data_IF_834297784117
#
_entry.id   IF_834297784117
#
_cell.length_a   1.000
_cell.length_b   1.000
_cell.length_c   1.000
_cell.angle_alpha   90.00
_cell.angle_beta   90.00
_cell.angle_gamma   90.00
#
_symmetry.space_group_name_H-M   'P 1'
#
loop_
_entity.id
_entity.type
_entity.pdbx_description
1 polymer ?
#
# COMPACT_ATOMS: atom_id res chain seq x y z
N UNK A 1 12.68 10.79 6.17
CA UNK A 1 12.33 11.02 5.07
C UNK A 1 13.05 10.76 4.27
N UNK A 2 14.25 11.30 4.59
CA UNK A 2 15.22 10.87 3.42
C UNK A 2 14.98 9.46 1.92
N UNK A 3 14.25 8.40 2.53
CA UNK A 3 14.08 7.81 1.82
C UNK A 3 13.35 7.58 1.25
N UNK A 4 12.16 8.30 1.12
CA UNK A 4 11.34 8.84 0.39
C UNK A 4 11.81 9.33 -1.09
N UNK A 5 12.63 10.35 -0.85
CA UNK A 5 13.31 11.72 -1.64
C UNK A 5 14.21 10.77 -2.75
N UNK A 6 14.70 9.58 -2.15
CA UNK A 6 16.32 9.15 -2.99
C UNK A 6 15.29 8.36 -3.78
N UNK A 7 14.17 7.78 -3.78
CA UNK A 7 13.76 7.00 -4.34
C UNK A 7 12.82 7.71 -5.56
N UNK A 8 13.08 8.61 -5.54
CA UNK A 8 12.79 9.28 -6.58
C UNK A 8 13.04 9.68 -7.80
N UNK A 9 13.55 9.10 -8.13
CA UNK A 9 13.72 9.09 -9.09
C UNK A 9 13.92 8.84 -9.82
N UNK A 10 14.33 9.46 -9.97
CA UNK A 10 14.08 9.09 -11.34
C UNK A 10 13.30 9.35 -12.76
N UNK A 11 13.55 8.72 -13.24
CA UNK A 11 12.85 8.94 -14.08
C UNK A 11 11.43 8.68 -14.08
N UNK A 12 11.34 8.37 -12.93
CA UNK A 12 9.76 8.02 -12.86
C UNK A 12 9.68 9.29 -11.71
N UNK A 13 8.35 9.69 -10.91
CA UNK A 13 8.36 10.92 -10.49
C UNK A 13 8.75 9.79 -9.44
N UNK A 14 9.13 10.84 -8.48
CA UNK A 14 9.36 10.61 -7.16
C UNK A 14 8.17 10.16 -6.28
N UNK A 15 8.33 8.71 -5.84
CA UNK A 15 7.13 8.65 -4.73
C UNK A 15 6.90 9.72 -4.36
N UNK A 16 7.50 10.63 -3.85
CA UNK A 16 7.32 11.18 -2.57
C UNK A 16 6.12 12.16 -3.36
N UNK A 17 6.05 12.41 -4.46
CA UNK A 17 5.68 13.70 -5.17
C UNK A 17 3.91 12.90 -5.23
N UNK A 18 3.74 11.84 -5.81
CA UNK A 18 2.59 10.43 -5.49
C UNK A 18 1.91 10.97 -4.45
N UNK A 19 2.39 11.00 -2.76
CA UNK A 19 1.99 11.06 -1.64
C UNK A 19 1.66 12.26 -1.22
N UNK A 20 1.92 13.79 -1.86
CA UNK A 20 2.33 15.21 -1.35
C UNK A 20 1.04 15.30 -2.20
N UNK A 21 -0.31 15.98 -1.04
CA UNK A 21 -1.40 16.10 -1.44
C UNK A 21 -1.39 17.98 -1.43
N UNK A 22 -0.18 18.44 -0.95
CA UNK A 22 0.31 20.15 -0.60
C UNK A 22 -1.20 20.91 0.47
N UNK A 23 -2.15 19.67 0.96
CA UNK A 23 -2.71 20.07 2.04
C UNK A 23 -2.44 20.13 3.23
N UNK A 24 -3.24 20.56 4.30
CA UNK A 24 -2.79 20.38 5.97
C UNK A 24 -2.55 19.29 6.26
N UNK A 25 -3.17 18.00 5.57
CA UNK A 25 -3.52 16.83 6.02
C UNK A 25 -2.43 16.12 4.52
N UNK A 26 -0.99 16.30 4.72
CA UNK A 26 -0.44 16.02 4.07
C UNK A 26 -0.19 14.10 4.47
N UNK A 27 -0.28 13.45 3.35
CA UNK A 27 0.44 12.00 3.39
C UNK A 27 1.67 11.65 3.79
N UNK A 28 2.09 11.08 5.27
CA UNK A 28 3.24 10.31 5.06
C UNK A 28 4.18 10.14 3.60
N UNK A 29 5.24 10.24 3.55
CA UNK A 29 6.11 9.66 2.68
C UNK A 29 5.60 8.15 2.45
N UNK A 30 5.20 7.86 0.96
CA UNK A 30 5.26 6.54 0.66
C UNK A 30 5.97 6.16 -0.42
N UNK A 31 5.97 4.73 -0.56
CA UNK A 31 6.33 4.71 -2.16
C UNK A 31 5.22 4.09 -2.84
N UNK A 32 5.09 4.85 -3.98
CA UNK A 32 3.86 4.28 -4.73
C UNK A 32 4.63 3.80 -5.93
N UNK A 33 4.05 2.40 -5.98
CA UNK A 33 4.79 1.77 -7.05
C UNK A 33 3.61 0.45 -8.12
N UNK A 34 3.20 0.75 -9.19
CA UNK A 34 2.06 -0.03 -9.73
C UNK A 34 2.08 -1.45 -9.75
N UNK A 35 3.71 -2.00 -9.39
CA UNK A 35 3.61 -3.43 -8.90
C UNK A 35 4.80 -3.18 -7.77
N UNK A 36 3.91 -4.44 -6.66
CA UNK A 36 4.68 -4.67 -5.04
C UNK A 36 6.12 -4.98 -5.63
N UNK A 37 6.58 -5.70 -6.83
CA UNK A 37 7.53 -6.24 -7.22
C UNK A 37 9.16 -5.01 -7.37
N UNK A 38 8.07 -3.76 -7.41
CA UNK A 38 9.18 -2.62 -7.56
C UNK A 38 9.99 -2.00 -6.20
N UNK A 39 8.94 -2.54 -5.39
CA UNK A 39 9.71 -2.20 -3.94
C UNK A 39 10.71 -2.97 -3.40
N UNK A 40 11.00 -4.17 -3.90
CA UNK A 40 12.16 -4.59 -3.32
C UNK A 40 13.29 -3.89 -3.27
N UNK A 41 14.22 -3.97 -2.35
CA UNK A 41 15.34 -2.99 -2.39
C UNK A 41 14.78 -1.23 -1.97
N UNK A 42 13.95 -0.98 -2.00
CA UNK A 42 13.62 0.23 -1.95
C UNK A 42 12.62 0.57 -0.92
N UNK A 43 11.90 -0.67 -0.10
CA UNK A 43 10.89 0.04 0.78
C UNK A 43 10.98 -0.82 2.21
N UNK A 44 12.46 -0.71 2.36
CA UNK A 44 12.44 -1.48 4.19
C UNK A 44 11.95 -0.21 4.77
N UNK A 45 11.10 -0.24 5.81
CA UNK A 45 10.58 0.44 6.74
C UNK A 45 9.15 1.47 6.18
N UNK A 46 9.01 1.01 4.81
CA UNK A 46 8.42 1.97 3.81
C UNK A 46 6.86 2.15 4.12
N UNK A 47 5.84 2.98 3.56
CA UNK A 47 4.45 2.26 3.59
C UNK A 47 4.75 2.17 2.11
N UNK A 48 4.04 1.10 1.46
CA UNK A 48 4.45 1.36 -0.22
C UNK A 48 2.67 0.96 -0.11
N UNK A 49 2.33 1.59 -1.47
CA UNK A 49 0.99 1.95 -2.04
C UNK A 49 1.23 1.21 -3.28
N UNK A 50 1.16 0.43 -3.62
CA UNK A 50 0.92 -0.21 -4.87
C UNK A 50 -0.49 -0.58 -5.43
N UNK A 51 -0.29 -1.39 -6.63
CA UNK A 51 -1.11 -1.45 -7.77
C UNK A 51 -1.95 -3.40 -7.93
N UNK A 52 -0.54 -3.91 -7.25
CA UNK A 52 -0.85 -5.22 -6.94
C UNK A 52 -1.91 -5.90 -6.30
N UNK A 53 -2.40 -7.35 -6.89
CA UNK A 53 -3.03 -7.76 -5.95
C UNK A 53 -2.61 -8.07 -4.69
N UNK A 54 -3.63 -8.55 -3.76
CA UNK A 54 -2.97 -8.91 -2.07
C UNK A 54 -3.10 -9.65 -1.91
N UNK A 55 -2.80 -10.93 -3.20
CA UNK A 55 -2.65 -12.50 -3.00
C UNK A 55 -1.05 -12.79 -2.70
N UNK A 56 -0.94 -14.24 -2.22
CA UNK A 56 0.52 -14.70 -1.63
C UNK A 56 1.31 -14.13 -2.27
N UNK A 57 1.59 -14.00 -4.03
CA UNK A 57 2.41 -13.76 -4.88
C UNK A 57 3.12 -12.42 -4.06
N UNK A 58 1.98 -11.19 -4.34
CA UNK A 58 2.26 -10.64 -3.68
C UNK A 58 2.54 -9.94 -2.57
N UNK A 59 2.48 -10.62 -1.58
CA UNK A 59 2.60 -10.98 -0.25
C UNK A 59 4.16 -10.78 0.34
N UNK A 60 4.66 -11.51 -1.10
CA UNK A 60 6.50 -12.07 -0.91
C UNK A 60 6.83 -11.40 -1.20
N UNK A 61 6.64 -10.60 -1.97
CA UNK A 61 7.54 -9.62 -2.72
C UNK A 61 7.17 -8.44 -1.19
N UNK A 62 6.39 -7.83 -1.17
CA UNK A 62 6.32 -6.98 0.26
C UNK A 62 6.67 -7.73 1.37
N UNK A 63 6.94 -8.79 1.71
CA UNK A 63 7.84 -9.06 2.94
C UNK A 63 9.68 -8.91 2.34
N UNK A 64 9.95 -9.46 1.47
CA UNK A 64 11.27 -9.10 0.66
C UNK A 64 11.40 -7.82 0.96
N UNK A 65 10.53 -6.81 0.43
CA UNK A 65 11.22 -5.78 0.61
C UNK A 65 11.36 -5.00 1.98
N UNK A 66 10.04 -5.56 2.45
CA UNK A 66 10.53 -4.99 4.71
C UNK A 66 9.55 -3.79 4.47
N UNK A 67 8.71 -4.03 4.41
CA UNK A 67 8.38 -2.19 4.10
C UNK A 67 7.21 -2.67 5.44
N UNK A 68 6.72 -1.60 5.95
CA UNK A 68 6.33 -1.39 7.18
C UNK A 68 4.61 -1.70 7.14
N UNK A 69 4.46 -0.95 5.72
CA UNK A 69 2.39 -0.76 5.68
C UNK A 69 2.31 -1.21 3.94
N UNK A 70 1.80 -2.35 3.95
CA UNK A 70 1.54 -2.70 2.05
C UNK A 70 -0.13 -2.05 1.85
N UNK A 71 -0.03 -1.93 0.86
CA UNK A 71 -1.11 -1.82 0.11
C UNK A 71 -1.66 -2.14 -1.36
N UNK A 72 -2.14 -3.52 -1.47
CA UNK A 72 -2.60 -4.07 -2.52
C UNK A 72 -3.97 -3.62 -2.92
N UNK A 73 -4.42 -4.20 -4.19
CA UNK A 73 -5.88 -4.19 -4.69
C UNK A 73 -6.42 -5.53 -4.74
N UNK A 74 -7.89 -5.69 -4.02
CA UNK A 74 -8.60 -6.95 -3.64
C UNK A 74 -8.88 -7.51 -4.86
N UNK A 75 -8.60 -6.73 -6.12
CA UNK A 75 -8.77 -7.65 -7.65
C UNK A 75 -10.20 -8.72 -7.16
N UNK A 76 -10.85 -8.21 -6.56
CA UNK A 76 -12.48 -8.86 -6.98
C UNK A 76 -12.40 -10.11 -5.31
N UNK A 77 -11.80 -10.25 -5.24
CA UNK A 77 -11.12 -11.54 -4.15
C UNK A 77 -10.97 -12.58 -5.28
N UNK A 78 -11.89 -13.11 -6.51
CA UNK A 78 -11.87 -13.84 -6.75
C UNK A 78 -12.04 -15.28 -5.87
N UNK A 79 -11.08 -16.77 -6.83
CA UNK A 79 -11.23 -17.95 -6.38
C UNK A 79 -10.60 -18.28 -4.86
N UNK A 80 -11.47 -18.69 -4.10
CA UNK A 80 -10.59 -18.52 -2.31
C UNK A 80 -10.28 -17.37 -1.94
N UNK A 81 -10.91 -16.75 -2.00
CA UNK A 81 -10.80 -15.15 -1.57
C UNK A 81 -9.09 -14.96 -2.34
N UNK A 82 -8.22 -15.36 -3.22
CA UNK A 82 -6.86 -15.36 -3.49
C UNK A 82 -6.13 -13.90 -3.66
N UNK A 83 -7.19 -13.11 -3.85
CA UNK A 83 -7.06 -11.71 -3.90
C UNK A 83 -6.61 -10.83 -2.70
N UNK A 84 -7.12 -11.47 -1.90
CA UNK A 84 -6.47 -10.89 0.15
C UNK A 84 -5.84 -11.75 0.60
N UNK A 85 -5.60 -12.94 -0.07
CA UNK A 85 -5.13 -14.31 0.70
C UNK A 85 -3.34 -13.90 1.38
N UNK A 86 -2.70 -13.11 0.87
CA UNK A 86 -1.65 -12.32 1.13
C UNK A 86 -1.65 -11.42 2.53
N UNK A 87 -2.71 -11.39 2.70
CA UNK A 87 -2.89 -10.04 4.35
C UNK A 87 -2.58 -11.08 5.18
N UNK A 88 -2.79 -12.17 5.23
CA UNK A 88 -2.94 -13.24 6.55
C UNK A 88 -1.04 -13.39 6.58
N UNK A 89 -0.63 -13.71 5.50
CA UNK A 89 0.96 -13.93 5.87
C UNK A 89 1.63 -12.74 5.67
N UNK A 90 1.23 -11.77 5.50
CA UNK A 90 1.99 -10.46 5.77
C UNK A 90 1.55 -10.37 7.13
N UNK A 91 0.40 -10.55 8.29
CA UNK A 91 0.32 -10.72 9.38
C UNK A 91 1.09 -11.44 10.08
N UNK A 92 1.85 -12.58 9.60
CA UNK A 92 2.48 -13.32 10.35
C UNK A 92 3.64 -12.74 10.35
N UNK A 93 4.03 -11.71 9.99
CA UNK A 93 5.34 -11.16 10.03
C UNK A 93 5.47 -10.03 10.41
N UNK A 94 4.26 -9.50 11.09
CA UNK A 94 4.17 -8.30 11.56
C UNK A 94 4.08 -7.16 10.87
N UNK A 95 3.76 -7.58 9.60
CA UNK A 95 3.40 -6.21 8.79
C UNK A 95 2.24 -5.92 8.23
N UNK A 96 1.70 -4.85 8.43
CA UNK A 96 0.26 -3.64 8.42
C UNK A 96 0.20 -3.94 6.76
N UNK A 97 -0.85 -4.50 6.49
CA UNK A 97 -1.18 -4.64 5.14
C UNK A 97 -2.93 -4.46 4.77
N UNK A 98 -3.28 -3.98 3.73
CA UNK A 98 -4.64 -3.62 3.48
C UNK A 98 -4.94 -3.73 1.97
N UNK A 99 -6.23 -4.06 1.74
CA UNK A 99 -6.74 -4.05 0.14
C UNK A 99 -7.54 -2.69 0.02
N UNK A 100 -7.56 -2.33 -1.26
CA UNK A 100 -8.77 -1.48 -1.61
C UNK A 100 -9.54 -2.15 -2.70
N UNK A 101 -10.73 -1.68 -2.69
CA UNK A 101 -11.31 -2.46 -3.75
C UNK A 101 -11.41 -2.04 -4.80
N UNK A 102 -11.50 -3.05 -5.77
CA UNK A 102 -11.45 -3.46 -6.97
C UNK A 102 -12.10 -2.52 -8.05
N UNK A 103 -13.60 -2.12 -7.27
CA UNK A 103 -14.05 -0.98 -7.90
C UNK A 103 -13.58 0.63 -7.40
N UNK A 104 -13.06 0.33 -6.40
CA UNK A 104 -12.87 1.86 -6.02
C UNK A 104 -11.54 2.06 -6.93
N UNK A 105 -10.76 1.71 -7.14
CA UNK A 105 -9.60 1.86 -7.94
C UNK A 105 -8.71 0.58 -8.89
N UNK A 106 -8.59 0.77 -9.79
CA UNK A 106 -7.84 0.01 -10.95
C UNK A 106 -6.74 -0.71 -10.78
N UNK A 107 -6.64 -1.94 -10.38
CA UNK A 107 -5.73 -2.67 -10.73
C UNK A 107 -4.64 -2.20 -11.14
N UNK A 108 -3.43 -2.41 -11.13
CA UNK A 108 -2.34 -2.31 -11.53
C UNK A 108 -2.11 -0.63 -11.71
N UNK A 109 -2.57 0.12 -10.86
CA UNK A 109 -2.32 1.43 -11.33
C UNK A 109 -2.51 2.08 -10.02
N UNK A 110 -1.36 2.53 -9.17
CA UNK A 110 -1.04 3.07 -7.78
C UNK A 110 -1.33 3.95 -7.92
N UNK A 111 -1.51 4.81 -8.58
CA UNK A 111 -1.92 6.34 -8.14
C UNK A 111 -3.85 6.00 -8.35
N UNK A 112 -4.44 5.56 -8.75
CA UNK A 112 -5.78 5.00 -8.93
C UNK A 112 -6.07 4.94 -7.29
N UNK A 113 -5.03 3.64 -6.61
CA UNK A 113 -5.31 3.16 -5.52
C UNK A 113 -5.10 4.44 -4.25
N UNK A 114 -3.67 5.31 -4.83
CA UNK A 114 -3.34 5.58 -3.38
C UNK A 114 -4.68 6.96 -3.48
N UNK A 115 -5.32 7.46 -4.68
CA UNK A 115 -6.30 9.02 -5.03
C UNK A 115 -7.88 8.42 -4.82
N UNK A 116 -8.12 7.24 -5.22
CA UNK A 116 -9.26 6.80 -5.35
C UNK A 116 -9.76 5.46 -4.03
N UNK A 117 -8.92 4.76 -4.08
CA UNK A 117 -9.39 3.57 -3.37
C UNK A 117 -9.97 3.58 -2.14
N UNK A 118 -10.28 2.62 -1.98
CA UNK A 118 -11.37 2.55 -0.81
C UNK A 118 -10.90 0.90 0.02
N UNK A 119 -10.23 1.30 1.36
CA UNK A 119 -10.23 0.21 1.78
C UNK A 119 -11.55 -0.88 2.17
N UNK A 120 -10.84 -2.20 1.45
CA UNK A 120 -12.37 -3.52 1.33
C UNK A 120 -12.04 -4.42 2.78
N UNK A 121 -10.26 -4.33 2.61
CA UNK A 121 -10.05 -5.68 3.91
C UNK A 121 -8.56 -5.32 4.32
N UNK A 122 -8.25 -5.51 5.97
CA UNK A 122 -6.99 -5.17 6.45
C UNK A 122 -6.50 -6.26 7.20
N UNK A 123 -5.52 -6.59 7.70
CA UNK A 123 -5.23 -7.37 8.25
C UNK A 123 -5.34 -6.84 10.00
N UNK A 124 -4.77 -8.00 11.03
CA UNK A 124 -5.05 -7.26 12.34
C UNK A 124 -3.81 -5.57 12.18
N UNK A 125 -2.79 -6.02 12.00
CA UNK A 125 -1.39 -5.24 12.01
C UNK A 125 -2.43 -3.87 11.58
N UNK A 126 -3.17 -3.98 10.64
CA UNK A 126 -3.41 -2.88 9.37
C UNK A 126 -4.51 -1.98 10.44
N UNK A 127 -5.14 -3.03 10.65
CA UNK A 127 -6.44 -2.61 11.64
C UNK A 127 -6.47 -1.79 12.85
N UNK A 128 -5.59 -2.47 13.50
CA UNK A 128 -4.84 -1.53 15.41
C UNK A 128 -4.36 -0.59 14.79
N UNK A 129 -3.71 0.13 13.71
CA UNK A 129 -3.21 1.56 12.94
C UNK A 129 -4.47 1.88 12.50
N UNK A 130 -5.76 1.79 12.44
CA UNK A 130 -6.89 2.37 11.96
C UNK A 130 -7.68 1.66 10.64
N UNK A 131 -7.07 1.08 9.99
CA UNK A 131 -7.40 0.48 8.94
C UNK A 131 -8.71 -0.10 9.02
N UNK A 132 -9.74 0.49 8.27
CA UNK A 132 -11.22 -0.07 8.69
C UNK A 132 -11.83 0.08 6.88
N UNK A 133 -12.46 -0.98 6.37
CA UNK A 133 -13.10 -1.35 5.13
C UNK A 133 -14.46 -0.05 5.14
N UNK A 134 -14.55 0.61 3.68
CA UNK A 134 -15.20 1.56 3.80
C UNK A 134 -14.51 2.93 3.97
N UNK A 135 -13.02 2.92 4.61
CA UNK A 135 -12.85 4.41 4.52
C UNK A 135 -11.76 4.70 3.11
N UNK A 136 -11.61 5.87 2.96
CA UNK A 136 -11.00 6.29 2.20
C UNK A 136 -9.81 5.64 2.51
N UNK A 137 -8.50 5.46 1.40
CA UNK A 137 -7.02 5.24 1.82
C UNK A 137 -6.42 6.04 2.16
N UNK A 138 -6.78 7.57 1.23
CA UNK A 138 -5.73 8.32 1.84
C UNK A 138 -5.88 9.03 3.17
N UNK A 139 -7.14 8.65 3.46
CA UNK A 139 -8.16 9.42 4.55
C UNK A 139 -7.27 8.34 5.98
N UNK A 140 -7.07 7.34 5.75
CA UNK A 140 -6.74 6.62 6.94
C UNK A 140 -4.64 6.38 6.45
N UNK A 141 -4.08 6.84 5.14
CA UNK A 141 -2.64 7.46 5.08
C UNK A 141 -2.18 8.19 5.69
N UNK A 142 -3.32 9.36 5.81
CA UNK A 142 -2.66 10.63 6.70
C UNK A 142 -3.02 10.68 8.58
N UNK A 143 -3.26 9.70 8.66
CA UNK A 143 -3.70 9.49 10.28
C UNK A 143 -2.35 8.59 10.73
N UNK A 144 -1.24 8.20 9.71
CA UNK A 144 0.27 7.12 10.15
C UNK A 144 1.14 8.62 10.88
N UNK A 145 1.43 7.83 11.80
CA UNK A 145 2.66 8.88 11.79
C UNK A 145 3.76 8.80 11.18
N UNK A 146 4.58 9.86 11.22
CA UNK A 146 5.76 9.87 9.72
C UNK A 146 6.87 9.26 10.33
N UNK A 147 7.40 8.81 9.18
CA UNK A 147 8.67 7.96 9.26
C UNK A 147 9.59 8.67 9.69
#
# INVERSE_FOLDING_TARGET
MAFALALGRAKRRSATEACDDGGTNALPACLVVDSITEAVGRGAGAVAVSGSHGGVSSARFAAQAKVQVAVFNDAGMGRERAGIAGLAMLQARGIAACTVSHDSARIGDAASTLHDGIISHANAAAAALGATAGVRLRDWLVTLPSQ
#
